data_IF_970419737413
#
_entry.id   IF_970419737413
#
_cell.length_a   1.000
_cell.length_b   1.000
_cell.length_c   1.000
_cell.angle_alpha   90.00
_cell.angle_beta   90.00
_cell.angle_gamma   90.00
#
_symmetry.space_group_name_H-M   'P 1'
#
loop_
_entity.id
_entity.type
_entity.pdbx_description
1 polymer ?
#
# COMPACT_ATOMS: atom_id res chain seq x y z
N UNK A 1 16.22 21.79 -2.58
CA UNK A 1 15.05 23.13 -3.62
C UNK A 1 13.65 23.06 -2.74
N UNK A 2 13.28 24.17 -1.95
CA UNK A 2 11.95 23.50 -1.67
C UNK A 2 10.62 23.82 -2.07
N UNK A 3 10.68 24.58 -3.02
CA UNK A 3 10.10 23.97 -4.37
C UNK A 3 9.86 22.95 -5.08
N UNK A 4 11.08 21.99 -5.17
CA UNK A 4 11.16 20.72 -5.86
C UNK A 4 10.03 19.91 -4.75
N UNK A 5 10.64 20.08 -3.61
CA UNK A 5 10.49 19.30 -2.15
C UNK A 5 8.96 19.29 -2.11
N UNK A 6 8.05 20.51 -1.84
CA UNK A 6 6.28 20.74 -2.38
C UNK A 6 5.94 19.98 -3.66
N UNK A 7 6.48 19.82 -4.91
CA UNK A 7 6.50 19.63 -6.20
C UNK A 7 6.18 17.76 -5.91
N UNK A 8 7.21 17.16 -5.32
CA UNK A 8 7.18 16.19 -5.26
C UNK A 8 6.06 15.34 -3.89
N UNK A 9 6.34 15.96 -2.82
CA UNK A 9 5.43 15.75 -1.68
C UNK A 9 3.65 15.80 -2.25
N UNK A 10 3.35 16.79 -3.25
CA UNK A 10 2.23 16.89 -3.70
C UNK A 10 1.79 15.61 -4.89
N UNK A 11 2.81 15.84 -5.49
CA UNK A 11 2.65 14.74 -6.55
C UNK A 11 2.73 12.94 -6.11
N UNK A 12 3.85 12.85 -4.68
CA UNK A 12 3.73 11.50 -4.47
C UNK A 12 2.19 10.92 -3.47
N UNK A 13 2.45 12.17 -2.45
CA UNK A 13 0.58 11.80 -1.85
C UNK A 13 -0.77 11.69 -2.45
N UNK A 14 -0.42 12.81 -3.62
CA UNK A 14 -1.80 12.85 -4.58
C UNK A 14 -1.57 10.93 -5.53
N UNK A 15 -0.39 10.72 -6.09
CA UNK A 15 -0.14 9.00 -6.03
C UNK A 15 -1.07 8.34 -5.57
N UNK A 16 -0.37 8.11 -4.19
CA UNK A 16 -0.84 7.32 -3.10
C UNK A 16 -2.00 7.55 -2.71
N UNK A 17 -2.74 8.45 -3.24
CA UNK A 17 -4.43 8.75 -2.73
C UNK A 17 -5.09 8.30 -3.45
N UNK A 18 -4.77 8.17 -4.92
CA UNK A 18 -5.42 8.17 -6.58
C UNK A 18 -5.12 6.63 -6.69
N UNK A 19 -4.40 5.81 -6.46
CA UNK A 19 -3.98 4.21 -6.41
C UNK A 19 -5.07 3.21 -5.15
N UNK A 20 -4.73 4.05 -4.19
CA UNK A 20 -5.70 3.50 -3.13
C UNK A 20 -7.54 3.70 -2.97
N UNK A 21 -7.63 4.85 -3.91
CA UNK A 21 -9.18 4.97 -4.03
C UNK A 21 -9.24 3.73 -5.49
N UNK A 22 -8.27 3.54 -6.19
CA UNK A 22 -8.67 2.71 -6.92
C UNK A 22 -8.93 1.38 -6.76
N UNK A 23 -7.89 0.68 -5.98
CA UNK A 23 -7.90 -0.59 -5.06
C UNK A 23 -8.96 -0.41 -4.52
N UNK A 24 -9.66 0.19 -3.94
CA UNK A 24 -10.55 0.54 -2.78
C UNK A 24 -12.37 0.09 -3.84
N UNK A 25 -12.32 0.83 -4.43
CA UNK A 25 -13.13 0.48 -5.62
C UNK A 25 -13.45 -1.10 -6.34
N UNK A 26 -12.21 -1.04 -6.55
CA UNK A 26 -12.29 -2.96 -6.64
C UNK A 26 -10.98 -3.83 -5.22
N UNK A 27 -12.27 -4.41 -4.46
CA UNK A 27 -11.59 -5.37 -3.49
C UNK A 27 -10.87 -6.23 -3.67
N UNK A 28 -12.04 -6.99 -4.72
CA UNK A 28 -11.83 -8.60 -5.31
C UNK A 28 -10.46 -8.35 -5.96
N UNK A 29 -10.77 -7.74 -7.00
CA UNK A 29 -9.05 -7.77 -8.06
C UNK A 29 -8.05 -7.76 -6.52
N UNK A 30 -7.90 -6.83 -5.59
CA UNK A 30 -6.43 -6.43 -4.84
C UNK A 30 -6.43 -7.82 -4.07
N UNK A 31 -7.35 -8.82 -3.64
CA UNK A 31 -7.79 -9.60 -2.59
C UNK A 31 -6.93 -11.21 -3.57
N UNK A 32 -7.81 -11.05 -5.06
CA UNK A 32 -6.99 -12.62 -5.85
C UNK A 32 -5.36 -12.04 -6.28
N UNK A 33 -5.34 -11.05 -6.43
CA UNK A 33 -3.68 -10.78 -6.62
C UNK A 33 -3.05 -11.22 -5.73
N UNK A 34 -3.39 -11.22 -3.44
CA UNK A 34 -3.28 -11.38 -3.12
C UNK A 34 -2.51 -12.83 -2.44
N UNK A 35 -3.80 -12.99 -3.06
CA UNK A 35 -3.94 -15.03 -3.22
C UNK A 35 -2.91 -15.49 -4.26
N UNK A 36 -3.01 -15.12 -5.08
CA UNK A 36 -1.75 -15.51 -6.43
C UNK A 36 -0.09 -15.28 -5.54
N UNK A 37 -0.31 -14.41 -4.90
CA UNK A 37 1.25 -14.13 -4.27
C UNK A 37 1.59 -15.11 -3.27
N UNK A 38 0.56 -15.16 -2.11
CA UNK A 38 0.60 -16.53 -1.37
C UNK A 38 0.81 -17.40 -1.68
N UNK A 39 -0.03 -17.72 -3.01
CA UNK A 39 -0.01 -19.36 -3.80
C UNK A 39 1.45 -19.64 -3.81
N UNK A 40 2.08 -18.68 -5.15
CA UNK A 40 3.66 -18.80 -5.41
C UNK A 40 4.48 -18.58 -4.22
N UNK A 41 4.24 -18.00 -2.86
CA UNK A 41 5.20 -18.15 -1.72
C UNK A 41 5.50 -19.16 -0.99
N UNK A 42 3.78 -19.59 -0.74
CA UNK A 42 4.11 -21.46 -0.12
C UNK A 42 4.56 -22.32 -1.07
N UNK A 43 4.87 -22.05 -2.41
CA UNK A 43 5.41 -22.91 -3.29
C UNK A 43 7.01 -23.13 -3.31
N UNK A 44 7.57 -21.71 -3.41
CA UNK A 44 8.70 -21.22 -3.38
C UNK A 44 9.59 -20.55 -2.59
N UNK A 45 8.84 -20.63 -1.37
CA UNK A 45 9.21 -20.37 0.15
C UNK A 45 9.25 -20.95 1.02
N UNK A 46 7.95 -20.95 1.79
CA UNK A 46 7.21 -21.77 2.72
C UNK A 46 5.88 -21.65 2.98
N UNK A 47 5.84 -23.03 3.15
CA UNK A 47 4.34 -23.71 3.11
C UNK A 47 3.31 -22.96 4.21
N UNK A 48 3.68 -22.64 4.64
CA UNK A 48 2.79 -21.53 5.77
C UNK A 48 2.41 -20.18 5.18
N UNK A 49 2.89 -20.43 4.05
CA UNK A 49 1.98 -18.84 3.47
C UNK A 49 0.48 -19.20 3.13
N UNK A 50 0.16 -20.63 2.62
CA UNK A 50 -1.31 -20.95 2.43
C UNK A 50 -1.96 -20.74 3.64
N UNK A 51 -1.34 -20.21 4.63
CA UNK A 51 -2.61 -19.38 6.44
C UNK A 51 -2.98 -18.44 6.05
N UNK A 52 -2.07 -17.34 4.69
CA UNK A 52 -2.57 -16.41 5.02
C UNK A 52 -3.82 -16.52 3.40
N UNK A 53 -3.83 -17.15 2.48
CA UNK A 53 -4.70 -17.30 1.70
C UNK A 53 -6.07 -16.74 1.79
N UNK A 54 -6.12 -18.02 2.74
CA UNK A 54 -7.83 -16.65 3.23
C UNK A 54 -8.20 -15.47 4.23
N UNK A 55 -7.00 -15.15 4.60
CA UNK A 55 -6.67 -13.49 4.95
C UNK A 55 -6.40 -12.81 4.08
N UNK A 56 -6.26 -12.90 2.90
CA UNK A 56 -6.32 -11.80 1.67
C UNK A 56 -6.69 -10.49 1.46
N UNK A 57 -8.27 -10.87 1.92
CA UNK A 57 -8.74 -9.94 1.83
C UNK A 57 -8.56 -8.67 2.34
N UNK A 58 -9.13 -8.78 4.26
CA UNK A 58 -8.40 -7.90 5.11
C UNK A 58 -6.87 -7.71 4.85
N UNK A 59 -6.38 -8.45 4.40
CA UNK A 59 -4.76 -7.90 4.67
C UNK A 59 -4.86 -6.95 3.48
N UNK A 60 -5.04 -7.22 2.44
CA UNK A 60 -5.18 -6.06 0.74
C UNK A 60 -5.88 -4.86 1.43
N UNK A 61 -7.30 -5.33 1.80
CA UNK A 61 -7.80 -3.93 2.35
C UNK A 61 -7.31 -2.82 3.79
N UNK A 62 -6.36 -3.51 4.49
CA UNK A 62 -5.41 -2.51 5.45
C UNK A 62 -4.46 -2.11 4.67
N UNK A 63 -3.58 -2.95 3.50
CA UNK A 63 -2.43 -2.12 2.73
C UNK A 63 -3.09 -1.04 2.31
N UNK A 64 -4.02 -1.10 1.98
CA UNK A 64 -5.02 -0.09 0.83
C UNK A 64 -5.56 1.86 1.94
N UNK A 65 -5.93 0.86 2.92
CA UNK A 65 -6.12 1.76 3.87
C UNK A 65 -4.70 2.74 4.42
N UNK A 66 -3.59 1.80 4.80
CA UNK A 66 -2.59 2.18 5.01
C UNK A 66 -1.70 3.35 3.58
N UNK A 67 -1.99 2.83 2.61
CA UNK A 67 -1.51 3.55 1.13
C UNK A 67 -2.20 4.94 1.63
N UNK A 68 -3.69 5.37 1.64
CA UNK A 68 -4.62 6.47 1.47
C UNK A 68 -4.03 7.16 2.43
N UNK A 69 -4.21 6.63 3.83
CA UNK A 69 -3.86 7.26 4.80
C UNK A 69 -2.34 7.85 5.01
N UNK A 70 -1.36 7.00 4.56
CA UNK A 70 0.20 7.70 4.68
C UNK A 70 0.36 8.29 3.30
N UNK A 71 -0.27 8.70 1.81
CA UNK A 71 -0.74 9.41 1.26
C UNK A 71 -1.10 10.68 1.40
N UNK A 72 -2.55 11.13 2.42
CA UNK A 72 -2.77 12.15 2.92
C UNK A 72 -1.63 12.90 4.39
N UNK A 73 -1.09 11.58 4.68
CA UNK A 73 0.15 11.97 6.23
C UNK A 73 1.24 12.79 5.32
N UNK A 74 1.26 12.51 3.65
CA UNK A 74 2.86 13.38 3.13
C UNK A 74 1.76 14.80 2.84
N UNK A 75 0.47 14.72 2.22
CA UNK A 75 0.22 16.23 1.78
C UNK A 75 0.30 17.02 2.79
N UNK A 76 -0.01 16.56 4.54
CA UNK A 76 -0.09 17.37 5.30
C UNK A 76 0.92 17.69 5.77
N UNK A 77 2.22 17.36 5.37
CA UNK A 77 3.23 16.68 5.97
C UNK A 77 3.45 16.47 7.10
N UNK A 78 3.08 15.59 7.80
CA UNK A 78 2.43 14.78 8.62
C UNK A 78 3.78 14.40 9.23
N UNK A 79 4.46 14.57 10.02
CA UNK A 79 5.86 13.12 10.62
C UNK A 79 6.53 12.90 9.92
N UNK A 80 6.75 13.79 8.75
CA UNK A 80 7.61 13.23 6.98
C UNK A 80 8.59 11.94 7.52
N UNK A 81 9.33 12.00 8.25
CA UNK A 81 10.08 10.85 8.35
C UNK A 81 9.78 9.82 8.60
N UNK A 82 8.42 10.02 9.67
CA UNK A 82 8.56 8.56 9.68
C UNK A 82 7.01 7.98 8.49
N UNK A 83 6.45 9.20 7.90
CA UNK A 83 5.51 8.84 7.08
C UNK A 83 6.39 8.13 5.49
N UNK A 84 7.39 8.76 4.72
CA UNK A 84 7.82 8.47 4.06
C UNK A 84 8.61 7.06 4.04
N UNK A 85 9.72 6.57 5.15
CA UNK A 85 9.73 5.38 5.57
C UNK A 85 8.94 4.43 5.59
N UNK A 86 7.58 4.57 6.37
CA UNK A 86 6.16 3.41 5.98
C UNK A 86 5.85 3.44 4.88
N UNK A 87 5.97 4.66 3.90
CA UNK A 87 5.49 4.69 2.61
C UNK A 87 6.44 3.73 1.56
N UNK A 88 7.54 4.28 2.03
CA UNK A 88 8.72 3.17 0.79
C UNK A 88 8.67 1.46 2.04
N UNK A 89 7.94 1.56 2.80
CA UNK A 89 7.98 -0.46 2.87
C UNK A 89 6.61 -0.76 2.47
N UNK A 90 5.87 0.26 1.68
CA UNK A 90 4.26 -0.49 1.18
C UNK A 90 4.99 -0.64 -0.43
N UNK A 91 5.94 -0.36 -0.77
CA UNK A 91 6.16 -0.58 -1.93
C UNK A 91 7.07 -1.64 -2.08
#
# INVERSE_FOLDING_TARGET
>A
MKWLDNIVRFFVGGLFIFSGLIKLNDPMGTEIKLEEYFEVFAIDFAHFFELFVPAAMPIGLFLVILEIVLGIAVLLNFKMRWTTWALGLLI
#
